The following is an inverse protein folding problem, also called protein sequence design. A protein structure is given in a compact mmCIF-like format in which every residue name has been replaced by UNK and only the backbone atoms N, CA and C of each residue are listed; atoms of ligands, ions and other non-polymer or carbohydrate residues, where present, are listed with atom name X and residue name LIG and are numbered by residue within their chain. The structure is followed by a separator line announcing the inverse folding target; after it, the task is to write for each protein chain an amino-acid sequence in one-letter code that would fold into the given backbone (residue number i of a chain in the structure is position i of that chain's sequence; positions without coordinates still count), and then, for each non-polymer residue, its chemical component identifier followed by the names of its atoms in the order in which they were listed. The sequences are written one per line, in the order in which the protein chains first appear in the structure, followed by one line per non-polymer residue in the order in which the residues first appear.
data_IF_909602830535
#
_entry.id   IF_909602830535
#
_cell.length_a   1.000
_cell.length_b   1.000
_cell.length_c   1.000
_cell.angle_alpha   90.00
_cell.angle_beta   90.00
_cell.angle_gamma   90.00
#
_symmetry.space_group_name_H-M   'P 1'
#
loop_
_entity.id
_entity.type
_entity.pdbx_description
1 polymer ?
#
# COMPACT_ATOMS: atom_id res chain seq x y z
N UNK A 1 18.09 -29.98 4.43
CA UNK A 1 17.05 -29.01 5.01
C UNK A 1 15.68 -29.38 4.56
N UNK A 2 14.82 -30.09 5.42
CA UNK A 2 13.71 -30.80 5.40
C UNK A 2 12.49 -29.76 4.27
N UNK A 3 11.16 -30.21 3.76
CA UNK A 3 10.73 -29.24 2.58
C UNK A 3 9.82 -28.30 3.45
N UNK A 4 9.81 -28.95 5.21
CA UNK A 4 8.97 -28.10 6.02
C UNK A 4 9.52 -27.21 6.14
N UNK A 5 10.98 -27.08 6.09
CA UNK A 5 11.76 -26.03 7.08
C UNK A 5 12.06 -25.28 5.56
N UNK A 6 12.10 -25.51 4.11
CA UNK A 6 12.53 -24.67 3.46
C UNK A 6 11.15 -23.92 3.16
N UNK A 7 10.08 -24.47 3.32
CA UNK A 7 8.45 -24.25 3.15
C UNK A 7 8.07 -23.03 4.45
N UNK A 8 8.56 -23.07 5.36
CA UNK A 8 8.55 -22.04 7.06
C UNK A 8 9.57 -20.91 6.40
N UNK A 9 10.99 -21.33 5.94
CA UNK A 9 11.52 -20.21 5.68
C UNK A 9 10.90 -18.95 4.44
N UNK A 10 10.37 -19.97 3.45
CA UNK A 10 9.27 -19.35 1.86
C UNK A 10 8.49 -18.49 2.41
N UNK A 11 7.76 -19.06 3.59
CA UNK A 11 6.44 -18.31 4.30
C UNK A 11 7.18 -17.02 5.07
N UNK A 12 7.98 -16.98 5.55
CA UNK A 12 8.48 -15.93 6.31
C UNK A 12 9.45 -15.17 5.24
N UNK A 13 10.06 -15.29 4.69
CA UNK A 13 10.27 -14.09 3.29
C UNK A 13 8.92 -13.46 3.17
N UNK A 14 8.09 -14.17 2.66
CA UNK A 14 7.11 -13.60 1.88
C UNK A 14 6.00 -12.39 2.71
N UNK A 15 6.05 -12.89 3.72
CA UNK A 15 5.21 -12.05 5.03
C UNK A 15 6.30 -10.68 5.53
N UNK A 16 7.69 -11.28 5.19
CA UNK A 16 8.62 -9.63 5.32
C UNK A 16 8.41 -9.02 4.26
N UNK A 17 8.31 -9.52 2.78
CA UNK A 17 8.05 -8.76 1.82
C UNK A 17 6.85 -8.40 1.47
N UNK A 18 5.99 -8.73 2.32
CA UNK A 18 4.66 -7.84 1.82
C UNK A 18 4.76 -6.60 2.75
N UNK A 19 5.15 -7.09 3.99
CA UNK A 19 5.56 -6.08 5.30
C UNK A 19 6.12 -4.31 4.53
N UNK A 20 7.25 -5.13 3.77
CA UNK A 20 8.22 -3.58 3.50
C UNK A 20 7.08 -3.19 1.82
N UNK A 21 6.56 -4.15 1.05
CA UNK A 21 5.92 -3.45 0.69
C UNK A 21 4.27 -2.57 0.88
N UNK A 22 3.61 -3.18 1.98
CA UNK A 22 2.83 -2.25 2.47
C UNK A 22 3.43 -0.63 3.35
N UNK A 23 4.88 -0.76 3.88
CA UNK A 23 5.57 0.60 4.60
C UNK A 23 5.78 1.31 3.30
N UNK A 24 5.69 0.64 2.28
CA UNK A 24 6.63 1.53 0.96
C UNK A 24 5.19 2.33 0.15
N UNK A 25 4.15 1.55 0.23
CA UNK A 25 2.82 1.76 -0.09
C UNK A 25 2.12 3.04 0.87
N UNK A 26 2.31 2.96 2.24
CA UNK A 26 2.23 4.30 3.16
C UNK A 26 3.15 5.42 3.07
N UNK A 27 4.56 5.03 2.31
CA UNK A 27 5.27 6.14 1.94
C UNK A 27 4.43 6.96 0.86
N UNK A 28 4.08 6.44 -0.31
CA UNK A 28 3.81 6.64 -1.25
C UNK A 28 2.41 7.54 -0.86
N UNK A 29 1.36 6.79 0.02
CA UNK A 29 0.32 7.80 0.31
C UNK A 29 0.50 8.91 0.89
N UNK A 30 1.77 8.92 1.92
CA UNK A 30 2.11 10.56 2.20
C UNK A 30 2.39 11.42 1.44
N UNK A 31 3.45 10.85 0.11
CA UNK A 31 3.91 11.80 -0.78
C UNK A 31 2.42 12.28 -1.41
N UNK A 32 1.40 11.43 -1.67
CA UNK A 32 0.22 11.83 -2.47
C UNK A 32 -0.68 12.93 -1.59
N UNK A 33 -0.91 12.61 -0.63
CA UNK A 33 -0.97 13.48 0.51
C UNK A 33 -0.74 15.29 0.25
N UNK A 34 0.82 14.87 0.33
CA UNK A 34 1.74 16.44 -0.01
C UNK A 34 1.31 16.83 -1.54
N UNK A 35 1.44 16.06 -2.27
CA UNK A 35 1.22 16.68 -3.43
C UNK A 35 -0.34 17.20 -3.91
N UNK A 36 -0.93 17.20 -2.37
CA UNK A 36 -2.40 17.25 -2.69
C UNK A 36 -2.49 19.05 -2.08
N UNK A 37 -1.89 18.57 -1.39
CA UNK A 37 -1.90 20.00 -0.33
C UNK A 37 -1.44 21.16 -1.53
N UNK A 38 0.19 20.78 -1.96
CA UNK A 38 0.60 21.68 -3.01
C UNK A 38 -0.56 22.32 -3.94
N UNK A 39 -0.84 21.24 -4.56
CA UNK A 39 -2.16 21.47 -5.74
C UNK A 39 -3.15 22.20 -4.90
N UNK A 40 -3.83 22.08 -4.07
CA UNK A 40 -4.70 22.90 -3.13
C UNK A 40 -4.25 24.15 -3.06
N UNK A 41 -3.24 24.20 -2.47
CA UNK A 41 -2.45 25.66 -2.31
C UNK A 41 -1.95 26.47 -3.62
N UNK A 42 -1.65 26.07 -4.56
CA UNK A 42 -1.38 26.56 -5.82
C UNK A 42 -2.73 27.27 -6.93
N UNK A 43 -3.81 26.13 -6.79
CA UNK A 43 -4.47 26.27 -7.92
C UNK A 43 -5.98 26.44 -6.87
N UNK A 44 -6.00 25.35 -5.71
CA UNK A 44 -7.69 26.17 -5.28
C UNK A 44 -8.40 24.97 -5.67
N UNK A 45 -9.62 25.03 -5.72
CA UNK A 45 -10.96 24.33 -5.77
C UNK A 45 -11.26 24.83 -6.87
N UNK A 46 -11.21 26.05 -6.76
CA UNK A 46 -12.31 26.91 -7.97
C UNK A 46 -11.59 26.58 -9.43
N UNK A 47 -10.04 26.41 -9.16
CA UNK A 47 -9.54 26.06 -10.64
C UNK A 47 -10.40 24.38 -11.22
N UNK A 48 -10.74 24.43 -12.18
CA UNK A 48 -11.02 23.20 -12.59
C UNK A 48 -10.00 22.30 -12.94
N UNK A 49 -8.67 22.63 -13.29
CA UNK A 49 -7.83 21.87 -13.33
C UNK A 49 -7.07 21.31 -12.14
N UNK A 50 -7.27 22.29 -10.87
CA UNK A 50 -7.02 22.28 -9.52
C UNK A 50 -7.75 20.76 -9.42
N UNK A 51 -9.38 21.06 -9.30
CA UNK A 51 -10.02 20.23 -8.86
C UNK A 51 -10.11 18.82 -9.54
N UNK A 52 -9.69 18.72 -10.78
CA UNK A 52 -9.68 17.43 -11.43
C UNK A 52 -8.45 16.95 -11.06
N UNK A 53 -7.06 17.62 -10.69
CA UNK A 53 -5.81 17.00 -9.83
C UNK A 53 -6.24 16.42 -9.02
N UNK A 54 -7.12 16.93 -7.62
CA UNK A 54 -7.46 16.90 -6.39
C UNK A 54 -8.26 15.70 -6.33
N UNK A 55 -9.02 15.69 -7.44
CA UNK A 55 -10.21 14.15 -7.52
C UNK A 55 -9.23 12.62 -8.09
N UNK A 56 -8.00 13.25 -8.74
CA UNK A 56 -7.18 11.73 -9.30
C UNK A 56 -6.62 11.44 -8.53
N UNK A 57 -5.95 12.27 -7.26
CA UNK A 57 -5.59 12.11 -6.33
C UNK A 57 -6.10 11.43 -5.19
N UNK A 58 -7.11 12.05 -5.03
CA UNK A 58 -7.79 11.03 -4.16
C UNK A 58 -8.77 9.34 -4.43
N UNK A 59 -8.52 9.59 -5.90
CA UNK A 59 -8.91 8.10 -6.42
C UNK A 59 -7.87 7.56 -6.12
N UNK A 60 -6.78 7.82 -6.81
CA UNK A 60 -5.24 6.97 -6.35
C UNK A 60 -4.75 6.53 -4.62
N UNK A 61 -4.82 7.53 -4.15
CA UNK A 61 -4.95 7.35 -2.65
C UNK A 61 -5.79 6.23 -2.36
N UNK A 62 -7.07 5.76 -2.66
CA UNK A 62 -8.08 5.36 -2.39
C UNK A 62 -7.57 3.43 -3.35
N UNK A 63 -7.10 3.69 -4.05
CA UNK A 63 -6.71 2.43 -4.86
C UNK A 63 -5.03 1.86 -3.72
N UNK A 64 -4.53 2.34 -3.33
CA UNK A 64 -3.22 2.62 -2.81
C UNK A 64 -3.77 1.71 -1.52
N UNK A 65 -5.05 2.47 -0.20
CA UNK A 65 -5.17 1.64 0.31
C UNK A 65 -6.26 0.54 0.58
N UNK A 66 -6.71 0.38 -0.80
CA UNK A 66 -7.45 -0.88 -1.04
C UNK A 66 -6.01 -2.12 -1.05
N UNK A 67 -4.93 -1.33 -1.99
CA UNK A 67 -4.00 -2.57 -2.24
C UNK A 67 -2.99 -2.90 -0.76
N UNK A 68 -3.23 -1.95 0.33
CA UNK A 68 -2.33 -2.33 1.46
C UNK A 68 -3.00 -3.20 2.37
N UNK A 69 -5.04 -2.95 2.04
CA UNK A 69 -5.60 -4.12 2.60
C UNK A 69 -5.99 -4.99 2.67
N UNK A 70 -5.40 -5.89 0.82
CA UNK A 70 -5.04 -6.81 0.26
C UNK A 70 -3.99 -7.69 0.94
N UNK A 71 -3.09 -6.73 0.50
CA UNK A 71 -1.46 -7.31 1.41
C UNK A 71 -1.54 -7.64 2.46
N UNK A 72 -2.49 -7.01 3.66
CA UNK A 72 -2.70 -7.29 4.43
C UNK A 72 -3.06 -8.81 5.05
N UNK A 73 -4.67 -8.79 4.23
CA UNK A 73 -4.99 -9.97 4.46
C UNK A 73 -3.96 -11.24 3.81
N UNK A 74 -3.19 -11.06 2.93
CA UNK A 74 -2.47 -12.11 2.18
C UNK A 74 -1.56 -11.86 3.30
N UNK A 75 -1.22 -11.31 3.85
CA UNK A 75 0.35 -11.53 4.72
C UNK A 75 -0.34 -12.18 6.01
N UNK A 76 -1.71 -12.23 7.03
CA UNK A 76 -2.51 -12.72 7.51
C UNK A 76 -2.91 -14.18 7.30
N UNK A 77 -3.01 -14.48 6.03
CA UNK A 77 -3.48 -15.64 5.99
C UNK A 77 -2.12 -16.44 5.69
N UNK A 78 -0.72 -16.33 5.18
CA UNK A 78 0.45 -16.68 5.12
C UNK A 78 0.72 -16.88 6.64
N UNK A 79 0.59 -15.85 7.75
CA UNK A 79 0.91 -16.47 8.57
C UNK A 79 -0.05 -17.46 9.46
N UNK A 80 -1.24 -17.59 9.14
CA UNK A 80 -2.07 -18.67 9.59
C UNK A 80 -1.80 -20.18 9.09
N UNK A 81 -0.52 -20.48 7.89
CA UNK A 81 -0.63 -21.30 7.30
C UNK A 81 0.14 -22.56 8.35
N UNK A 82 -0.27 -23.65 8.76
CA UNK A 82 0.53 -24.26 9.66
C UNK A 82 1.03 -25.24 9.08
N UNK A 83 2.38 -25.89 9.36
CA UNK A 83 3.10 -26.75 8.48
C UNK A 83 3.69 -28.10 10.00
N UNK A 84 3.12 -28.80 9.47
CA UNK A 84 2.82 -30.55 10.14
C UNK A 84 3.92 -31.33 10.60
#
# INVERSE_FOLDING_TARGET
MSQIQQLAAAINVSVRQIDEQIAKLGNYQSKLEEMAQRVDSALGNEDSGGREMLNQISMTKQQVDETINQLRVAGEKLRQIRLV
#
